data_IF_508327590788
#
_entry.id   IF_508327590788
#
_cell.length_a   1.000
_cell.length_b   1.000
_cell.length_c   1.000
_cell.angle_alpha   90.00
_cell.angle_beta   90.00
_cell.angle_gamma   90.00
#
_symmetry.space_group_name_H-M   'P 1'
#
loop_
_entity.id
_entity.type
_entity.pdbx_description
1 polymer ?
#
# COMPACT_ATOMS: atom_id res chain seq x y z
N UNK A 1 2.40 5.52 -23.52
CA UNK A 1 2.04 5.06 -21.96
C UNK A 1 2.78 3.25 -21.08
N UNK A 2 2.45 2.73 -21.41
CA UNK A 2 2.73 1.73 -20.96
C UNK A 2 4.22 1.11 -21.04
N UNK A 3 5.08 1.80 -21.36
CA UNK A 3 6.51 1.81 -21.83
C UNK A 3 6.79 2.77 -20.56
N UNK A 4 6.77 3.85 -20.48
CA UNK A 4 6.81 5.40 -19.41
C UNK A 4 6.64 4.39 -18.37
N UNK A 5 5.06 3.82 -17.56
CA UNK A 5 4.88 3.24 -16.83
C UNK A 5 5.85 2.19 -16.41
N UNK A 6 6.49 1.22 -17.16
CA UNK A 6 7.56 0.07 -16.75
C UNK A 6 8.66 0.78 -15.90
N UNK A 7 9.21 1.82 -16.82
CA UNK A 7 10.25 2.03 -16.53
C UNK A 7 10.31 3.01 -15.56
N UNK A 8 9.04 3.57 -15.39
CA UNK A 8 9.03 4.64 -13.70
C UNK A 8 8.71 3.62 -12.31
N UNK A 9 7.89 2.20 -12.67
CA UNK A 9 8.07 1.44 -11.73
C UNK A 9 9.34 0.67 -11.58
N UNK A 10 10.11 0.84 -12.31
CA UNK A 10 11.43 -0.17 -11.99
C UNK A 10 12.49 0.98 -11.47
N UNK A 11 12.07 2.52 -11.60
CA UNK A 11 12.73 3.54 -11.52
C UNK A 11 12.27 4.85 -11.48
N UNK A 12 11.27 5.27 -10.42
CA UNK A 12 11.05 6.39 -10.35
C UNK A 12 11.02 7.96 -9.95
N UNK A 13 12.42 7.90 -10.00
CA UNK A 13 13.66 8.74 -10.06
C UNK A 13 14.72 9.18 -11.15
N UNK A 14 14.33 8.28 -12.06
CA UNK A 14 15.26 8.94 -13.66
C UNK A 14 14.79 10.27 -13.72
N UNK A 15 15.83 11.07 -14.63
CA UNK A 15 15.44 12.02 -14.92
C UNK A 15 14.67 11.82 -16.37
N UNK A 16 13.70 12.85 -16.66
CA UNK A 16 12.73 13.78 -17.33
C UNK A 16 13.92 12.97 -19.01
N UNK A 17 14.81 13.63 -18.95
CA UNK A 17 15.56 14.00 -20.27
C UNK A 17 15.80 12.37 -20.81
N UNK A 18 16.61 11.36 -19.38
CA UNK A 18 16.38 9.87 -19.81
C UNK A 18 15.43 9.26 -20.26
N UNK A 19 14.29 9.31 -19.42
CA UNK A 19 13.23 8.51 -20.25
C UNK A 19 12.80 9.21 -21.66
N UNK A 20 12.79 10.48 -21.49
CA UNK A 20 12.85 10.83 -23.18
C UNK A 20 13.67 10.09 -24.13
N UNK A 21 14.83 10.27 -24.00
CA UNK A 21 15.92 9.39 -24.69
C UNK A 21 15.61 8.04 -24.71
N UNK A 22 14.89 6.98 -23.82
CA UNK A 22 14.75 5.62 -23.51
C UNK A 22 13.26 5.46 -24.70
N UNK A 23 11.87 6.69 -24.50
CA UNK A 23 10.87 6.40 -25.13
C UNK A 23 11.30 7.28 -27.11
N UNK A 24 12.37 7.34 -26.97
CA UNK A 24 12.21 8.49 -28.13
C UNK A 24 11.32 9.29 -28.22
N UNK A 25 11.23 10.34 -27.44
CA UNK A 25 10.20 11.25 -27.33
C UNK A 25 11.13 13.16 -26.78
N UNK A 26 10.47 13.63 -26.91
CA UNK A 26 10.67 14.93 -25.89
C UNK A 26 10.58 14.93 -24.35
N UNK A 27 11.37 15.64 -23.82
CA UNK A 27 11.31 16.24 -22.18
C UNK A 27 9.81 16.31 -21.88
N UNK A 28 9.11 17.19 -22.95
CA UNK A 28 7.96 17.92 -23.06
C UNK A 28 6.85 16.78 -22.82
N UNK A 29 7.17 16.14 -23.68
CA UNK A 29 6.07 15.06 -23.99
C UNK A 29 6.00 14.15 -22.62
N UNK A 30 7.17 13.81 -22.54
CA UNK A 30 7.31 12.88 -21.45
C UNK A 30 6.27 13.49 -20.36
N UNK A 31 6.90 14.73 -19.59
CA UNK A 31 5.95 15.53 -18.25
C UNK A 31 5.19 15.56 -18.63
N UNK A 32 4.17 15.45 -19.77
CA UNK A 32 2.75 15.75 -20.17
C UNK A 32 2.00 14.29 -20.00
N UNK A 33 2.64 13.07 -20.35
CA UNK A 33 2.29 11.85 -20.04
C UNK A 33 2.36 11.14 -18.36
N UNK A 34 3.25 12.10 -18.06
CA UNK A 34 2.96 11.66 -16.46
C UNK A 34 2.32 12.08 -15.99
N UNK A 35 1.72 13.82 -16.12
CA UNK A 35 0.76 14.37 -15.55
C UNK A 35 -0.19 13.65 -15.72
N UNK A 36 -0.43 13.04 -17.02
CA UNK A 36 -1.85 12.70 -17.44
C UNK A 36 -2.37 11.73 -17.02
N UNK A 37 -0.74 10.52 -16.21
CA UNK A 37 -1.48 9.70 -15.70
C UNK A 37 -1.56 9.93 -14.19
N UNK A 38 -1.12 10.64 -13.67
CA UNK A 38 -1.33 10.95 -12.30
C UNK A 38 -2.60 11.94 -12.31
N UNK A 39 -2.98 12.64 -13.05
CA UNK A 39 -4.48 12.95 -13.59
C UNK A 39 -5.58 11.82 -13.56
N UNK A 40 -4.90 11.34 -14.20
CA UNK A 40 -6.05 9.87 -14.66
C UNK A 40 -5.70 8.63 -12.95
N UNK A 41 -5.11 9.25 -12.01
CA UNK A 41 -5.27 8.10 -11.15
C UNK A 41 -4.07 6.98 -11.69
N UNK A 42 -3.80 6.91 -12.45
CA UNK A 42 -2.48 5.31 -12.33
C UNK A 42 -1.58 5.86 -12.34
N UNK A 43 -0.99 6.20 -11.70
CA UNK A 43 0.03 7.12 -11.10
C UNK A 43 -0.67 7.22 -9.66
N UNK A 44 -0.38 6.35 -8.60
CA UNK A 44 -1.17 6.81 -7.33
C UNK A 44 -0.53 7.87 -6.47
N UNK A 45 1.13 7.21 -6.78
CA UNK A 45 2.52 8.09 -6.13
C UNK A 45 3.86 7.27 -6.23
N UNK A 46 4.83 7.89 -5.00
CA UNK A 46 5.81 7.04 -5.11
C UNK A 46 6.12 7.36 -4.45
N UNK A 47 7.27 5.91 -3.86
CA UNK A 47 7.18 5.61 -2.51
C UNK A 47 8.59 5.27 -2.89
N UNK A 48 9.61 5.80 -1.59
CA UNK A 48 10.85 5.13 -1.52
C UNK A 48 11.09 3.86 -0.65
N UNK A 49 11.53 3.17 -0.99
CA UNK A 49 11.85 1.68 -0.54
C UNK A 49 13.24 1.83 0.77
N UNK A 50 12.71 1.93 2.13
CA UNK A 50 13.95 2.29 3.13
C UNK A 50 14.33 0.98 4.32
N UNK A 51 15.31 0.79 4.24
CA UNK A 51 15.89 -0.11 5.17
C UNK A 51 15.92 0.53 6.67
N UNK A 52 14.93 0.13 7.57
CA UNK A 52 14.72 1.14 8.82
C UNK A 52 16.15 0.29 9.85
N UNK A 53 15.94 -0.69 9.57
CA UNK A 53 16.86 -1.44 10.73
C UNK A 53 18.47 -0.63 10.71
N UNK A 54 18.80 -0.37 9.59
CA UNK A 54 19.79 0.65 8.39
C UNK A 54 20.00 1.85 9.21
N UNK A 55 18.78 2.43 9.17
CA UNK A 55 18.45 3.55 9.54
C UNK A 55 18.59 3.89 11.12
N UNK A 56 18.68 3.17 11.61
CA UNK A 56 18.61 2.84 13.20
C UNK A 56 16.90 3.34 13.65
N UNK A 57 16.31 3.36 12.93
CA UNK A 57 14.58 3.45 13.51
C UNK A 57 14.22 2.46 13.46
N UNK A 58 13.23 2.63 14.79
CA UNK A 58 12.59 0.82 15.38
C UNK A 58 11.31 1.40 14.70
N UNK A 59 11.15 0.66 13.57
CA UNK A 59 10.01 0.06 13.01
C UNK A 59 9.69 -1.20 12.94
N UNK A 60 7.92 -1.60 13.21
CA UNK A 60 7.81 -3.21 13.09
C UNK A 60 6.60 -3.08 12.10
N UNK A 61 6.43 -3.47 11.23
CA UNK A 61 5.56 -4.00 9.93
C UNK A 61 4.86 -5.84 10.38
N UNK A 62 3.10 -5.63 10.07
CA UNK A 62 2.34 -7.04 10.58
C UNK A 62 1.58 -6.65 9.56
N UNK A 63 1.50 -7.98 8.77
CA UNK A 63 0.89 -8.61 8.03
C UNK A 63 -0.45 -9.18 8.92
N UNK A 64 -2.33 -8.58 8.33
CA UNK A 64 -3.33 -8.75 9.32
C UNK A 64 -3.75 -9.21 8.38
N UNK A 65 -4.84 -10.79 8.46
CA UNK A 65 -5.64 -11.37 7.89
C UNK A 65 -7.06 -11.05 8.07
N UNK A 66 -7.65 -10.13 7.18
CA UNK A 66 -9.41 -10.47 8.52
C UNK A 66 -10.19 -11.20 7.24
N UNK A 67 -11.00 -12.29 8.16
CA UNK A 67 -12.48 -12.11 7.84
C UNK A 67 -13.46 -10.87 7.85
N UNK A 68 -14.26 -10.84 6.83
CA UNK A 68 -15.36 -9.90 7.42
C UNK A 68 -16.32 -10.22 6.71
N UNK A 69 -17.64 -9.67 6.87
CA UNK A 69 -19.47 -10.04 6.52
C UNK A 69 -19.62 -8.76 5.98
N UNK A 70 -19.76 -8.34 4.93
CA UNK A 70 -20.16 -6.76 4.30
C UNK A 70 -21.79 -7.09 4.49
N UNK A 71 -22.30 -6.32 4.78
CA UNK A 71 -24.13 -5.93 5.03
C UNK A 71 -24.17 -5.60 3.83
N UNK A 72 -25.50 -6.18 3.02
CA UNK A 72 -26.36 -6.38 2.21
C UNK A 72 -25.96 -4.92 1.42
N UNK A 73 -26.09 -3.90 1.81
CA UNK A 73 -26.06 -2.77 0.89
C UNK A 73 -24.28 -2.56 1.49
N UNK A 74 -23.30 -2.86 1.82
CA UNK A 74 -21.96 -2.59 1.79
C UNK A 74 -21.32 -3.84 0.91
N UNK A 75 -20.85 -3.56 0.07
CA UNK A 75 -19.62 -4.32 -0.37
C UNK A 75 -18.34 -4.44 0.12
N UNK A 76 -17.52 -4.81 -0.03
CA UNK A 76 -16.19 -5.32 0.42
C UNK A 76 -14.88 -3.76 0.17
N UNK A 77 -15.82 -3.09 -0.71
CA UNK A 77 -14.92 -1.69 -1.22
C UNK A 77 -15.48 -0.63 0.01
N UNK A 78 -16.25 -0.76 0.64
CA UNK A 78 -16.73 0.39 1.75
C UNK A 78 -15.71 0.01 2.61
N UNK A 79 -16.10 -0.96 3.31
CA UNK A 79 -15.15 -1.85 4.22
C UNK A 79 -13.81 -2.00 4.40
N UNK A 80 -13.08 -1.61 3.03
CA UNK A 80 -11.92 -1.70 2.71
C UNK A 80 -11.35 0.11 2.75
N UNK A 81 -12.30 0.64 2.39
CA UNK A 81 -12.30 2.37 2.27
C UNK A 81 -12.53 2.64 3.73
N UNK A 82 -12.91 2.23 4.41
CA UNK A 82 -12.79 2.74 6.14
C UNK A 82 -11.70 2.28 7.03
N UNK A 83 -10.66 1.13 6.52
CA UNK A 83 -9.95 0.53 6.75
C UNK A 83 -8.59 0.75 6.32
N UNK A 84 -8.36 1.56 5.29
CA UNK A 84 -7.51 2.26 4.54
C UNK A 84 -7.39 3.86 4.83
N UNK A 85 -8.31 4.39 5.55
CA UNK A 85 -8.25 5.70 5.89
C UNK A 85 -7.80 5.86 7.40
N UNK A 86 -7.14 4.58 8.13
CA UNK A 86 -6.43 4.73 9.03
C UNK A 86 -4.77 4.85 8.69
N UNK A 87 -4.10 5.82 9.65
CA UNK A 87 -2.92 6.06 9.63
C UNK A 87 -1.82 4.90 9.22
N UNK A 88 -2.12 4.07 10.33
CA UNK A 88 -1.76 3.11 10.65
C UNK A 88 -1.50 1.72 9.17
N UNK A 89 -2.22 1.90 8.67
CA UNK A 89 -2.71 1.47 7.51
C UNK A 89 -1.89 1.97 6.03
N UNK A 90 -0.87 0.65 5.89
CA UNK A 90 0.05 1.12 4.40
C UNK A 90 -0.57 0.54 3.47
N UNK A 91 -1.42 -0.69 3.77
CA UNK A 91 -2.29 -1.39 2.45
C UNK A 91 -2.84 -2.20 2.93
N UNK A 92 -4.07 -2.15 1.51
CA UNK A 92 -5.51 -3.03 1.97
C UNK A 92 -5.44 -4.07 0.35
N UNK A 93 -5.34 -4.84 0.76
CA UNK A 93 -6.14 -5.86 -0.50
C UNK A 93 -7.20 -6.82 -0.12
N UNK A 94 -8.30 -6.91 -1.05
CA UNK A 94 -9.13 -7.84 -1.37
C UNK A 94 -8.13 -9.27 -1.67
N UNK A 95 -8.48 -10.12 -1.29
CA UNK A 95 -7.67 -11.64 -1.50
C UNK A 95 -8.84 -13.21 -2.07
N UNK A 96 -8.43 -13.86 -2.38
CA UNK A 96 -9.32 -14.99 -2.58
C UNK A 96 -8.31 -15.85 -1.70
N UNK A 97 -9.09 -17.05 -1.00
CA UNK A 97 -8.27 -17.98 -0.60
C UNK A 97 -9.53 -18.39 1.00
N UNK A 98 -8.42 -18.25 2.20
CA UNK A 98 -9.28 -18.81 3.71
C UNK A 98 -9.31 -17.69 4.53
N UNK A 99 -9.38 -16.19 3.54
CA UNK A 99 -9.66 -14.68 4.43
C UNK A 99 -9.92 -13.65 3.27
N UNK A 100 -10.55 -12.99 3.69
CA UNK A 100 -11.07 -11.97 2.89
C UNK A 100 -10.31 -10.42 2.63
N UNK A 101 -9.59 -9.71 3.20
CA UNK A 101 -8.81 -8.93 3.38
C UNK A 101 -7.67 -9.39 4.24
N UNK A 102 -6.26 -8.44 3.50
CA UNK A 102 -4.83 -8.72 3.72
C UNK A 102 -4.41 -7.29 4.21
N UNK A 103 -3.98 -6.72 5.51
CA UNK A 103 -3.44 -5.55 5.51
C UNK A 103 -1.91 -5.17 5.68
N UNK A 104 -1.17 -4.50 5.87
CA UNK A 104 -0.06 -4.29 5.80
C UNK A 104 -0.22 -2.99 7.27
N UNK A 105 0.11 -2.89 8.44
CA UNK A 105 0.25 -2.17 8.98
C UNK A 105 1.26 -2.16 9.75
N UNK A 106 1.86 -0.59 10.35
CA UNK A 106 3.52 -0.20 10.33
C UNK A 106 3.07 -0.02 11.80
N UNK A 107 4.10 0.02 12.66
CA UNK A 107 3.70 0.82 14.26
C UNK A 107 5.77 1.29 14.83
N UNK A 108 5.83 1.20 15.59
CA UNK A 108 6.78 1.64 16.51
C UNK A 108 7.73 0.32 17.09
N UNK A 109 6.30 -0.38 17.57
CA UNK A 109 6.15 -1.41 18.97
C UNK A 109 5.70 -2.58 18.10
N UNK A 110 5.19 -3.81 18.86
CA UNK A 110 4.67 -5.30 18.72
C UNK A 110 3.29 -5.05 19.38
N UNK A 111 3.33 -4.24 20.57
CA UNK A 111 2.51 -3.98 21.56
C UNK A 111 1.21 -2.36 21.25
N UNK A 112 1.91 -1.66 20.02
CA UNK A 112 1.34 -0.40 19.19
C UNK A 112 0.58 -1.46 18.19
N UNK A 113 0.93 -2.15 17.79
CA UNK A 113 0.17 -2.96 16.45
C UNK A 113 -1.25 -4.00 16.86
N UNK A 114 -0.66 -4.37 18.05
CA UNK A 114 -1.65 -5.52 18.84
C UNK A 114 -3.04 -4.50 19.98
N UNK A 115 -2.43 -2.97 20.50
CA UNK A 115 -3.38 -2.16 20.30
C UNK A 115 -4.38 -1.53 19.57
N UNK A 116 -3.71 -1.45 18.28
CA UNK A 116 -4.45 -1.06 17.24
C UNK A 116 -5.39 -2.38 16.64
N UNK A 117 -4.80 -3.01 16.66
CA UNK A 117 -5.91 -4.97 16.48
C UNK A 117 -7.03 -4.64 17.08
N UNK A 118 -6.79 -4.60 18.67
CA UNK A 118 -7.60 -5.20 19.85
C UNK A 118 -8.78 -3.34 19.77
N UNK A 119 -8.25 -2.25 19.34
CA UNK A 119 -9.20 -1.29 19.53
C UNK A 119 -9.41 -0.50 18.55
N UNK A 120 -9.31 -0.64 17.10
CA UNK A 120 -9.36 0.05 15.92
C UNK A 120 -10.02 -1.63 15.25
N UNK A 121 -9.80 -2.34 15.28
CA UNK A 121 -9.67 -3.25 13.75
C UNK A 121 -10.90 -4.19 14.20
N UNK A 122 -10.68 -4.87 15.19
CA UNK A 122 -11.67 -5.93 15.82
C UNK A 122 -12.77 -5.26 15.93
N UNK A 123 -13.24 -4.01 16.60
CA UNK A 123 -14.52 -3.41 17.12
C UNK A 123 -15.55 -3.06 15.86
N UNK A 124 -14.99 -3.29 14.74
CA UNK A 124 -16.07 -3.00 13.26
C UNK A 124 -16.45 -3.98 13.16
N UNK A 125 -17.91 -3.69 13.60
CA UNK A 125 -18.83 -4.39 12.88
C UNK A 125 -18.91 -5.31 12.21
N UNK A 126 -18.21 -5.28 10.75
CA UNK A 126 -18.22 -5.93 9.54
C UNK A 126 -17.25 -6.88 9.93
N UNK A 127 -16.13 -6.49 10.67
CA UNK A 127 -15.16 -7.54 11.09
C UNK A 127 -15.06 -8.95 11.76
N UNK A 128 -15.10 -10.14 11.53
CA UNK A 128 -15.62 -11.28 12.12
C UNK A 128 -14.19 -12.33 12.61
N UNK A 129 -13.39 -11.49 12.34
CA UNK A 129 -12.26 -12.35 13.14
C UNK A 129 -10.71 -11.83 12.30
N UNK A 130 -9.69 -11.68 13.14
CA UNK A 130 -8.47 -11.16 12.58
C UNK A 130 -7.44 -12.30 13.20
N UNK A 131 -5.99 -12.32 12.19
CA UNK A 131 -5.04 -12.85 12.32
C UNK A 131 -3.70 -11.79 12.47
N UNK A 132 -3.05 -11.91 13.43
CA UNK A 132 -1.52 -11.07 13.40
C UNK A 132 -0.90 -11.34 13.01
N UNK A 133 -0.10 -11.06 11.96
CA UNK A 133 1.69 -11.89 11.66
C UNK A 133 2.75 -10.47 11.45
N UNK A 134 3.36 -10.62 12.65
CA UNK A 134 4.22 -9.70 12.26
C UNK A 134 5.84 -10.20 11.60
N UNK A 135 6.08 -9.20 10.78
CA UNK A 135 7.21 -9.51 10.51
C UNK A 135 8.38 -9.76 10.75
N UNK A 136 9.32 -10.38 10.83
CA UNK A 136 10.56 -10.28 11.47
C UNK A 136 11.51 -9.68 10.77
N UNK A 137 11.67 -10.01 9.55
CA UNK A 137 12.80 -9.84 8.72
C UNK A 137 12.24 -9.72 7.18
N UNK A 138 12.91 -8.77 6.45
CA UNK A 138 12.39 -8.45 5.07
C UNK A 138 13.67 -8.83 4.59
N UNK A 139 13.70 -9.70 3.74
CA UNK A 139 14.96 -10.18 2.61
C UNK A 139 14.99 -9.63 1.62
N UNK A 140 13.68 -8.90 0.95
CA UNK A 140 13.71 -8.22 -0.39
C UNK A 140 12.53 -7.38 -0.64
#
# INVERSE_FOLDING_TARGET
MEQLLKILEDNARLPIEDIATMLNKSPAEVAAMIDLARAQGIIKGYKTLVDWEKAGVNRVEAVIELNVSPKKSRGFDEIAATIAAFDEVESVLLMSGGYDLQLVIKGQTFQEIALFVAKRLSPLDDVLSTATHFVLRTYK
#
